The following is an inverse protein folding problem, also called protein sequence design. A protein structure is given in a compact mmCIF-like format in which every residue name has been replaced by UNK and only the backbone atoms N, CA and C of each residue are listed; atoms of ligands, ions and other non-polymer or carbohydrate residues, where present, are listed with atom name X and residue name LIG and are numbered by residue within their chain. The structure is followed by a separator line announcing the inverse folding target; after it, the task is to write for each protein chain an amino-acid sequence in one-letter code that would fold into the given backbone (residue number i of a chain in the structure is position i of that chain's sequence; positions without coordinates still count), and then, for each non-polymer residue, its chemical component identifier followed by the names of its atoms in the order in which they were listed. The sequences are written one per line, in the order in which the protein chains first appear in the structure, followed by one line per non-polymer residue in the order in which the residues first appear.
data_IF_435300810398
#
_entry.id   IF_435300810398
#
_cell.length_a   1.000
_cell.length_b   1.000
_cell.length_c   1.000
_cell.angle_alpha   90.00
_cell.angle_beta   90.00
_cell.angle_gamma   90.00
#
_symmetry.space_group_name_H-M   'P 1'
#
loop_
_entity.id
_entity.type
_entity.pdbx_description
1 polymer ?
#
# COMPACT_ATOMS: atom_id res chain seq x y z
N UNK A 1 -24.53 29.64 -6.87
CA UNK A 1 -24.43 28.92 -5.87
C UNK A 1 -23.44 27.49 -5.75
N UNK A 2 -22.16 27.44 -6.57
CA UNK A 2 -21.12 25.98 -6.73
C UNK A 2 -20.92 25.64 -5.50
N UNK A 3 -21.19 24.47 -4.76
CA UNK A 3 -21.14 23.62 -3.80
C UNK A 3 -19.72 23.08 -4.08
N UNK A 4 -18.78 23.22 -3.77
CA UNK A 4 -17.70 23.40 -3.30
C UNK A 4 -17.64 21.56 -3.03
N UNK A 5 -17.41 20.60 -4.10
CA UNK A 5 -17.05 19.51 -3.21
C UNK A 5 -16.18 19.45 -2.64
N UNK A 6 -15.76 19.20 -1.41
CA UNK A 6 -14.96 18.56 -0.61
C UNK A 6 -14.08 17.65 -1.01
N UNK A 7 -12.74 17.72 -1.91
CA UNK A 7 -12.30 16.22 -2.23
C UNK A 7 -11.18 16.11 -0.67
N UNK A 8 -11.94 15.40 0.24
CA UNK A 8 -11.56 14.78 1.27
C UNK A 8 -10.00 13.68 0.93
N UNK A 9 -8.77 14.25 0.91
CA UNK A 9 -7.83 13.23 0.49
C UNK A 9 -8.09 12.01 0.87
N UNK A 10 -8.20 10.93 0.56
CA UNK A 10 -8.15 9.38 0.79
C UNK A 10 -6.65 9.00 0.56
N UNK A 11 -6.41 9.14 1.84
CA UNK A 11 -4.77 8.61 2.09
C UNK A 11 -4.76 6.83 2.19
N UNK A 12 -3.86 6.81 1.57
CA UNK A 12 -3.55 5.28 1.27
C UNK A 12 -2.81 4.82 2.39
N UNK A 13 -2.95 4.07 3.39
CA UNK A 13 -2.37 3.78 4.99
C UNK A 13 -2.34 2.22 5.04
N UNK A 14 -1.33 2.27 5.81
CA UNK A 14 -0.90 1.43 6.52
C UNK A 14 -2.06 -0.18 6.77
N UNK A 15 -2.97 0.48 7.35
CA UNK A 15 -3.88 0.03 8.03
C UNK A 15 -5.17 -0.26 6.80
N UNK A 16 -5.68 0.23 5.68
CA UNK A 16 -6.28 0.46 4.59
C UNK A 16 -5.24 -0.97 3.87
N UNK A 17 -4.18 -0.90 3.69
CA UNK A 17 -3.72 -1.61 2.86
C UNK A 17 -3.72 -3.08 3.79
N UNK A 18 -3.09 -3.72 4.34
CA UNK A 18 -3.63 -4.65 5.55
C UNK A 18 -4.78 -5.02 5.20
N UNK A 19 -5.88 -4.55 5.27
CA UNK A 19 -7.46 -5.18 5.03
C UNK A 19 -7.61 -5.91 3.87
N UNK A 20 -6.99 -5.28 2.82
CA UNK A 20 -6.91 -5.69 1.35
C UNK A 20 -5.69 -7.40 1.12
N UNK A 21 -4.65 -6.96 2.05
CA UNK A 21 -3.83 -7.86 1.54
C UNK A 21 -4.21 -9.31 2.41
N UNK A 22 -4.74 -8.89 3.30
CA UNK A 22 -5.64 -9.95 4.34
C UNK A 22 -6.23 -11.15 3.22
N UNK A 23 -6.93 -9.91 2.66
CA UNK A 23 -8.24 -10.93 1.55
C UNK A 23 -7.41 -11.89 0.31
N UNK A 24 -6.63 -10.68 -0.25
CA UNK A 24 -6.27 -11.54 -1.53
C UNK A 24 -4.76 -11.67 -1.42
N UNK A 25 -4.02 -10.92 -0.70
CA UNK A 25 -1.97 -11.08 -0.37
C UNK A 25 -1.95 -12.84 -0.89
N UNK A 26 -2.17 -13.70 -0.39
CA UNK A 26 -2.14 -15.22 -0.84
C UNK A 26 -2.08 -15.81 -1.92
N UNK A 27 -2.70 -14.58 -3.00
CA UNK A 27 -2.78 -15.09 -4.63
C UNK A 27 -2.24 -13.98 -5.22
N UNK A 28 -1.78 -13.17 -4.28
CA UNK A 28 -1.15 -11.89 -5.11
C UNK A 28 0.09 -12.66 -5.90
N UNK A 29 0.52 -13.00 -6.97
CA UNK A 29 2.43 -12.74 -8.15
C UNK A 29 2.51 -11.10 -7.86
N UNK A 30 2.09 -10.28 -8.10
CA UNK A 30 2.47 -8.85 -8.42
C UNK A 30 1.36 -8.08 -7.60
N UNK A 31 2.07 -6.59 -7.22
CA UNK A 31 1.73 -5.44 -6.40
C UNK A 31 1.78 -4.23 -6.43
N UNK A 32 1.35 -3.17 -7.35
CA UNK A 32 1.55 -1.95 -7.96
C UNK A 32 0.54 -1.14 -6.57
N UNK A 33 1.74 -0.26 -6.24
CA UNK A 33 1.11 0.99 -5.35
C UNK A 33 1.24 1.99 -6.01
N UNK A 34 0.76 2.28 -6.83
CA UNK A 34 0.78 4.05 -7.51
C UNK A 34 0.08 4.96 -6.84
N UNK A 35 0.47 5.21 -5.41
CA UNK A 35 -0.65 6.18 -5.03
C UNK A 35 0.39 7.46 -4.32
N UNK A 36 0.21 8.65 -5.12
CA UNK A 36 1.21 10.14 -4.71
C UNK A 36 0.91 10.33 -3.52
N UNK A 37 -0.19 10.13 -2.62
CA UNK A 37 -0.29 10.71 -1.12
C UNK A 37 -0.53 9.18 -0.26
N UNK A 38 0.62 7.74 -0.60
CA UNK A 38 0.86 7.24 0.48
C UNK A 38 1.82 7.30 1.58
N UNK A 39 0.88 6.86 2.90
CA UNK A 39 1.41 7.41 4.11
C UNK A 39 2.54 5.49 4.37
N UNK A 40 3.09 5.00 3.28
CA UNK A 40 3.43 3.83 3.30
C UNK A 40 5.05 4.00 3.97
N UNK A 41 5.56 3.12 4.24
CA UNK A 41 6.67 3.30 5.31
C UNK A 41 7.20 1.29 5.28
N UNK A 42 8.47 1.67 6.45
CA UNK A 42 9.00 0.01 7.02
C UNK A 42 7.69 -0.92 6.89
N UNK A 43 6.95 -0.54 7.62
CA UNK A 43 5.93 -1.29 8.35
C UNK A 43 4.69 -1.71 7.17
N UNK A 44 4.45 -1.32 6.07
CA UNK A 44 3.82 -1.82 4.89
C UNK A 44 4.77 -2.73 4.49
N UNK A 45 5.58 -2.37 3.91
CA UNK A 45 6.72 -2.79 3.61
C UNK A 45 6.79 -4.74 4.31
N UNK A 46 6.90 -4.81 5.70
CA UNK A 46 7.08 -5.37 6.09
C UNK A 46 5.13 -6.60 6.13
N UNK A 47 4.41 -5.60 6.03
CA UNK A 47 2.87 -6.06 5.89
C UNK A 47 2.81 -6.61 4.57
N UNK A 48 3.30 -6.26 3.42
CA UNK A 48 3.16 -7.12 2.27
C UNK A 48 4.12 -7.95 2.33
N UNK A 49 5.24 -8.48 3.03
CA UNK A 49 6.16 -9.68 2.70
C UNK A 49 5.43 -11.06 3.81
N UNK A 50 4.60 -10.71 5.03
CA UNK A 50 3.84 -10.95 5.71
C UNK A 50 2.27 -11.78 5.01
N UNK A 51 1.78 -11.10 4.19
CA UNK A 51 0.49 -11.19 3.57
C UNK A 51 0.80 -11.87 2.36
N UNK A 52 1.81 -11.86 1.43
CA UNK A 52 1.75 -11.69 0.19
C UNK A 52 2.87 -12.96 0.06
N UNK A 53 2.82 -14.01 0.41
CA UNK A 53 4.14 -15.22 0.34
C UNK A 53 4.39 -15.64 -1.00
N UNK A 54 3.20 -15.45 -1.44
CA UNK A 54 3.75 -15.91 -3.70
C UNK A 54 4.39 -14.57 -4.24
N UNK A 55 4.60 -13.31 -3.70
CA UNK A 55 4.86 -12.13 -4.33
C UNK A 55 5.97 -12.00 -5.10
N UNK A 56 6.14 -12.14 -6.65
CA UNK A 56 7.52 -12.06 -7.48
C UNK A 56 7.65 -10.76 -7.45
N UNK A 57 6.52 -9.88 -7.14
CA UNK A 57 6.71 -8.01 -7.72
C UNK A 57 6.13 -7.16 -7.42
N UNK A 58 6.91 -6.42 -6.59
CA UNK A 58 6.42 -4.98 -5.33
C UNK A 58 6.99 -3.84 -6.31
N UNK A 59 5.95 -3.01 -6.50
CA UNK A 59 6.17 -1.99 -6.84
C UNK A 59 5.34 -1.17 -6.29
N UNK A 60 6.17 0.67 -5.56
CA UNK A 60 5.06 1.21 -4.25
C UNK A 60 6.16 2.59 -5.09
N UNK A 61 5.18 3.28 -5.67
CA UNK A 61 5.32 4.89 -5.67
C UNK A 61 5.37 5.57 -4.24
N UNK A 62 6.21 6.74 -4.02
CA UNK A 62 6.25 7.55 -2.69
C UNK A 62 6.37 6.73 -1.36
N UNK A 63 6.98 5.04 -1.53
CA UNK A 63 7.28 5.07 -0.52
C UNK A 63 8.50 5.45 0.60
N UNK A 64 8.24 6.15 1.73
CA UNK A 64 9.25 6.31 2.59
C UNK A 64 9.91 5.27 3.71
N UNK A 65 11.19 4.50 2.82
CA UNK A 65 11.63 3.35 3.62
C UNK A 65 13.26 3.78 3.87
N UNK A 66 13.29 3.24 5.17
CA UNK A 66 14.98 3.36 5.53
C UNK A 66 15.55 1.96 5.61
N UNK A 67 14.90 0.91 5.71
CA UNK A 67 14.99 -0.19 5.90
C UNK A 67 14.59 -1.46 5.37
N UNK A 68 14.37 -0.58 3.95
CA UNK A 68 14.35 -2.42 3.09
C UNK A 68 15.46 -3.23 2.97
N UNK A 69 14.97 -4.63 3.93
CA UNK A 69 15.59 -5.80 2.35
C UNK A 69 14.91 -7.01 2.18
N UNK A 70 15.04 -6.63 0.65
CA UNK A 70 14.13 -7.91 0.36
C UNK A 70 13.97 -9.50 0.18
#
# INVERSE_FOLDING_TARGET
QWHASQHVPVTLTTAVLRRVLLRLGNSLLRLHIDHHWSALNDRTAHTVGKFCPNLEELKVVGMHTKNWNP
#
